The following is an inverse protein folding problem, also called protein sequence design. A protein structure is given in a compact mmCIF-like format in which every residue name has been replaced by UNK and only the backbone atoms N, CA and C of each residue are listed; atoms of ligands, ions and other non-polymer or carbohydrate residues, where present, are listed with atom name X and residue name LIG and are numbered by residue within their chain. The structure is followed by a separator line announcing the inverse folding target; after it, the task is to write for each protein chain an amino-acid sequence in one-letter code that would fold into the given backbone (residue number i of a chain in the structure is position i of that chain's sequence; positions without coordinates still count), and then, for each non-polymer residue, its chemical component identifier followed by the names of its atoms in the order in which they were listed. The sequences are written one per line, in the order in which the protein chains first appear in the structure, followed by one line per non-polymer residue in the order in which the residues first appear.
data_IF_710964498815
#
_entry.id   IF_710964498815
#
_cell.length_a   1.000
_cell.length_b   1.000
_cell.length_c   1.000
_cell.angle_alpha   90.00
_cell.angle_beta   90.00
_cell.angle_gamma   90.00
#
_symmetry.space_group_name_H-M   'P 1'
#
loop_
_entity.id
_entity.type
_entity.pdbx_description
1 polymer ?
#
# COMPACT_ATOMS: atom_id res chain seq x y z
N UNK A 1 26.21 -1.86 0.63
CA UNK A 1 25.43 -1.26 1.67
C UNK A 1 24.99 0.21 1.57
N UNK A 2 24.14 0.54 0.81
CA UNK A 2 23.27 2.17 0.02
C UNK A 2 23.21 3.19 1.10
N UNK A 3 23.83 2.97 2.67
CA UNK A 3 23.59 4.42 3.60
C UNK A 3 23.29 5.57 2.94
N UNK A 4 21.39 6.05 3.00
CA UNK A 4 21.19 7.43 2.80
C UNK A 4 21.98 8.08 3.37
N UNK A 5 22.06 9.53 2.70
CA UNK A 5 22.36 10.93 3.51
C UNK A 5 21.84 10.73 4.58
N UNK A 6 22.72 11.22 5.56
CA UNK A 6 22.13 10.98 6.94
C UNK A 6 20.69 11.89 6.95
N UNK A 7 20.86 13.43 6.50
CA UNK A 7 19.71 14.48 6.54
C UNK A 7 18.73 13.81 6.01
N UNK A 8 19.23 12.84 5.44
CA UNK A 8 17.72 12.36 4.73
C UNK A 8 16.77 11.04 5.32
N UNK A 9 17.61 10.51 5.71
CA UNK A 9 17.44 9.05 6.90
C UNK A 9 17.09 10.06 8.06
N UNK A 10 17.12 11.15 8.41
CA UNK A 10 16.89 11.73 9.92
C UNK A 10 15.61 11.93 9.57
N UNK A 11 14.97 12.76 8.62
CA UNK A 11 14.17 13.36 8.19
C UNK A 11 13.23 12.66 8.20
N UNK A 12 13.34 11.11 7.94
CA UNK A 12 12.26 10.03 7.61
C UNK A 12 12.01 9.27 9.16
N UNK A 13 12.80 9.14 9.61
CA UNK A 13 12.56 8.77 11.12
C UNK A 13 12.15 9.69 11.64
N UNK A 14 12.29 11.28 11.52
CA UNK A 14 11.37 11.70 12.55
C UNK A 14 9.79 12.11 12.25
N UNK A 15 9.35 11.82 10.68
CA UNK A 15 8.32 11.63 9.93
C UNK A 15 7.26 10.36 10.45
N UNK A 16 8.14 8.96 10.74
CA UNK A 16 7.48 8.05 11.05
C UNK A 16 7.17 8.08 12.05
N UNK A 17 7.99 8.84 12.88
CA UNK A 17 8.18 8.59 14.65
C UNK A 17 6.67 9.72 14.84
N UNK A 18 6.48 10.49 14.22
CA UNK A 18 5.60 11.40 14.23
C UNK A 18 4.16 11.17 14.01
N UNK A 19 4.16 10.37 13.11
CA UNK A 19 2.66 9.70 12.30
C UNK A 19 2.98 8.18 13.74
N UNK A 20 3.43 7.67 14.09
CA UNK A 20 3.45 7.04 14.70
C UNK A 20 3.33 7.27 16.54
N UNK A 21 3.42 8.71 16.91
CA UNK A 21 2.80 9.42 18.17
C UNK A 21 0.92 9.52 17.73
N UNK A 22 0.63 9.92 16.86
CA UNK A 22 -0.22 10.06 16.45
C UNK A 22 -1.26 8.87 16.22
N UNK A 23 -0.73 7.47 15.94
CA UNK A 23 -1.79 6.18 16.21
C UNK A 23 -0.85 5.56 17.33
N UNK A 24 -0.50 6.36 18.16
CA UNK A 24 -0.49 5.47 19.66
C UNK A 24 0.57 4.39 19.55
N UNK A 25 1.41 4.39 18.96
CA UNK A 25 2.70 3.31 18.19
C UNK A 25 2.02 1.83 17.56
N UNK A 26 0.74 1.63 17.25
CA UNK A 26 0.26 1.14 16.59
C UNK A 26 0.02 0.84 14.74
N UNK A 27 0.12 0.19 14.35
CA UNK A 27 0.48 0.05 12.90
C UNK A 27 -0.88 0.80 12.20
N UNK A 28 0.06 1.89 11.24
CA UNK A 28 -1.01 2.45 10.25
C UNK A 28 -0.78 2.15 8.94
N UNK A 29 -1.52 2.64 7.96
CA UNK A 29 -1.50 2.46 6.30
C UNK A 29 -1.21 3.69 6.06
N UNK A 30 -0.60 3.85 5.42
CA UNK A 30 -0.58 5.03 4.24
C UNK A 30 0.13 5.16 2.82
N UNK A 31 -0.67 6.42 2.08
CA UNK A 31 -0.16 5.83 0.38
C UNK A 31 1.15 6.14 0.68
N UNK A 32 1.85 6.08 -0.18
CA UNK A 32 3.46 6.61 -0.69
C UNK A 32 3.51 8.50 -1.19
N UNK A 33 2.28 8.70 -2.01
CA UNK A 33 1.86 9.68 -2.39
C UNK A 33 1.94 10.60 -1.46
N UNK A 34 1.23 10.07 -0.02
CA UNK A 34 1.38 11.33 0.98
C UNK A 34 2.66 11.54 1.90
N UNK A 35 3.63 10.18 2.06
CA UNK A 35 5.04 10.41 2.79
C UNK A 35 5.81 11.27 1.57
N UNK A 36 5.79 11.30 0.19
CA UNK A 36 6.70 11.93 -0.63
C UNK A 36 6.19 13.31 -0.20
N UNK A 37 4.89 13.27 -0.07
CA UNK A 37 4.10 15.08 0.06
C UNK A 37 4.73 15.97 1.56
N UNK A 38 4.86 14.96 2.52
CA UNK A 38 5.40 16.01 3.53
C UNK A 38 6.63 15.63 3.88
N UNK A 39 7.05 14.84 3.37
CA UNK A 39 8.71 14.68 3.48
C UNK A 39 9.41 15.39 2.09
N UNK A 40 9.00 15.86 1.19
CA UNK A 40 8.94 16.64 -0.62
C UNK A 40 10.01 15.43 -0.97
N UNK A 41 10.25 14.51 -0.70
CA UNK A 41 11.27 13.14 -1.51
C UNK A 41 10.36 12.67 -2.60
N UNK A 42 11.22 12.72 -3.65
CA UNK A 42 11.01 11.97 -5.03
C UNK A 42 10.53 10.49 -4.63
N UNK A 43 10.19 9.34 -5.55
CA UNK A 43 9.19 8.27 -5.18
C UNK A 43 10.72 7.31 -5.36
N UNK A 44 11.84 7.87 -5.81
CA UNK A 44 12.91 6.50 -5.44
C UNK A 44 13.66 6.57 -4.58
N UNK A 45 13.39 8.09 -3.81
CA UNK A 45 14.03 8.43 -2.77
C UNK A 45 12.99 8.11 -1.74
N UNK A 46 11.91 7.85 -1.62
CA UNK A 46 11.19 7.07 -0.88
C UNK A 46 11.17 6.05 -0.57
N UNK A 47 11.57 5.27 -1.54
CA UNK A 47 11.84 3.62 -1.66
C UNK A 47 13.30 3.31 -1.33
N UNK A 48 13.81 3.86 -1.60
CA UNK A 48 15.60 3.85 -0.94
C UNK A 48 15.50 3.92 0.96
N UNK A 49 14.90 5.39 1.25
CA UNK A 49 14.74 5.60 2.65
C UNK A 49 14.13 4.03 3.29
N UNK A 50 12.96 3.74 2.84
CA UNK A 50 11.74 2.71 3.90
C UNK A 50 12.62 1.72 3.94
N UNK A 51 13.22 1.10 2.74
CA UNK A 51 14.46 0.22 2.73
C UNK A 51 15.47 0.24 3.55
N UNK A 52 15.97 1.56 3.86
CA UNK A 52 17.15 1.56 5.32
C UNK A 52 16.70 1.84 6.13
N UNK A 53 15.20 2.28 6.04
CA UNK A 53 14.69 2.14 7.83
C UNK A 53 14.92 0.84 8.01
N UNK A 54 13.79 -0.17 6.99
CA UNK A 54 13.58 -1.40 7.34
C UNK A 54 14.93 -2.76 7.54
N UNK A 55 15.43 -2.05 7.04
CA UNK A 55 17.24 -2.83 7.27
C UNK A 55 17.24 -2.48 8.69
N UNK A 56 17.63 -1.30 9.30
CA UNK A 56 18.03 -0.60 10.38
C UNK A 56 16.78 -0.48 11.19
N UNK A 57 15.94 -1.38 11.18
CA UNK A 57 14.93 -1.74 12.31
C UNK A 57 14.31 -1.03 13.47
N UNK A 58 14.17 0.29 11.93
CA UNK A 58 13.26 1.86 12.75
C UNK A 58 11.76 1.22 12.47
N UNK A 59 11.69 0.24 11.88
CA UNK A 59 9.98 0.18 10.82
C UNK A 59 10.42 -0.91 9.79
N UNK A 60 8.91 -1.78 10.57
CA UNK A 60 8.30 -2.90 9.62
C UNK A 60 7.51 -2.63 8.95
N UNK A 61 7.11 -3.13 7.38
CA UNK A 61 6.83 -2.42 6.27
C UNK A 61 6.12 -3.90 5.66
N UNK A 62 4.21 -3.72 5.88
CA UNK A 62 3.65 -4.60 4.57
C UNK A 62 3.10 -3.92 3.51
N UNK A 63 3.22 -4.74 2.73
CA UNK A 63 1.59 -4.40 1.94
C UNK A 63 0.40 -3.85 2.15
N UNK A 64 0.14 -2.78 1.72
CA UNK A 64 -1.08 -2.06 2.19
C UNK A 64 -2.47 -2.91 1.15
N UNK A 65 -3.43 -1.92 1.30
CA UNK A 65 -4.59 -2.73 0.29
C UNK A 65 -4.21 -2.69 -1.00
N UNK A 66 -3.37 -1.76 -1.75
CA UNK A 66 -3.03 -2.37 -2.97
C UNK A 66 -1.63 -1.34 -3.16
N UNK A 67 -0.79 -1.19 -4.36
CA UNK A 67 0.38 -1.22 -4.58
C UNK A 67 0.76 0.45 -4.58
N UNK A 68 -0.41 1.24 -3.88
CA UNK A 68 0.00 2.36 -3.77
C UNK A 68 0.12 2.79 -2.35
N UNK A 69 -0.40 2.00 -1.34
CA UNK A 69 -0.27 2.09 0.20
C UNK A 69 0.84 1.13 0.72
N UNK A 70 0.83 1.28 1.76
CA UNK A 70 1.89 0.37 2.42
C UNK A 70 1.39 0.30 3.91
N UNK A 71 1.79 -0.83 5.18
CA UNK A 71 1.20 -1.12 6.39
C UNK A 71 2.75 -0.33 7.02
N UNK A 72 2.96 0.03 8.13
CA UNK A 72 4.06 0.82 9.26
C UNK A 72 3.57 0.34 10.12
N UNK A 73 4.90 -0.24 10.97
CA UNK A 73 4.98 -0.39 12.65
C UNK A 73 6.19 0.38 12.42
N UNK A 74 6.44 0.92 13.44
CA UNK A 74 7.14 1.81 14.29
C UNK A 74 7.95 0.79 15.60
N UNK A 75 9.16 0.70 15.16
CA UNK A 75 9.93 -0.37 15.96
C UNK A 75 10.30 0.57 17.49
N UNK A 76 10.97 1.62 17.06
CA UNK A 76 11.49 2.54 17.42
C UNK A 76 10.66 2.82 19.35
N UNK A 77 9.47 3.47 19.23
CA UNK A 77 8.45 3.20 20.46
C UNK A 77 8.77 1.84 21.13
N UNK A 78 8.82 0.71 20.89
CA UNK A 78 8.31 -0.67 21.06
C UNK A 78 9.20 -0.89 22.60
N UNK A 79 10.31 -0.53 22.32
CA UNK A 79 11.28 -0.56 23.94
C UNK A 79 11.00 0.18 24.97
N UNK A 80 10.34 0.59 24.63
CA UNK A 80 9.69 1.70 26.07
C UNK A 80 8.28 1.08 26.97
N UNK A 81 7.45 0.02 25.91
CA UNK A 81 6.20 -0.75 26.28
C UNK A 81 6.03 -1.65 26.22
N UNK A 82 6.76 -2.44 26.16
CA UNK A 82 6.83 -3.88 26.91
C UNK A 82 7.31 -4.24 28.22
N UNK A 83 6.01 -3.79 29.27
CA UNK A 83 5.92 -3.94 30.50
C UNK A 83 4.69 -3.93 30.56
N UNK A 84 3.87 -4.81 30.35
CA UNK A 84 2.12 -4.48 30.78
C UNK A 84 1.06 -4.76 29.71
N UNK A 85 1.16 -6.02 29.21
CA UNK A 85 -0.26 -6.39 29.56
C UNK A 85 -0.44 -8.17 28.87
N UNK A 86 0.29 -9.31 29.80
CA UNK A 86 -0.13 -9.96 30.06
C UNK A 86 -1.08 -10.64 30.66
N UNK A 87 -2.04 -11.57 30.50
CA UNK A 87 -3.59 -11.81 31.01
C UNK A 87 -4.56 -11.27 31.63
N UNK A 88 -5.55 -10.96 31.31
CA UNK A 88 -6.57 -11.87 31.74
C UNK A 88 -7.99 -12.43 30.86
N UNK A 89 -7.77 -13.33 31.10
CA UNK A 89 -8.71 -14.70 30.78
C UNK A 89 -9.98 -14.10 31.50
N UNK A 90 -11.58 -14.85 30.60
CA UNK A 90 -12.94 -15.58 31.40
C UNK A 90 -13.48 -14.43 31.95
N UNK A 91 -14.80 -14.42 31.47
CA UNK A 91 -15.91 -14.37 31.99
C UNK A 91 -17.40 -13.83 30.70
N UNK A 92 -18.18 -14.95 30.34
CA UNK A 92 -19.43 -15.43 30.84
C UNK A 92 -20.38 -14.38 31.61
N UNK A 93 -21.50 -15.18 30.90
CA UNK A 93 -23.07 -14.53 31.18
C UNK A 93 -23.78 -13.67 30.35
N UNK A 94 -24.72 -15.26 29.89
CA UNK A 94 -26.24 -15.15 28.98
C UNK A 94 -26.91 -13.84 28.85
N UNK A 95 -27.62 -13.71 27.97
CA UNK A 95 -29.54 -13.57 27.74
C UNK A 95 -30.27 -12.35 26.82
N UNK A 96 -30.76 -12.99 26.29
CA UNK A 96 -32.13 -12.37 25.76
C UNK A 96 -32.20 -11.20 25.03
N UNK A 97 -32.36 -11.18 23.73
CA UNK A 97 -34.00 -11.12 22.82
C UNK A 97 -34.27 -11.02 21.69
N UNK A 98 -35.24 -11.54 21.16
CA UNK A 98 -35.43 -11.50 19.87
C UNK A 98 -36.51 -10.07 19.39
N UNK A 99 -35.59 -9.51 18.48
CA UNK A 99 -36.53 -8.61 17.95
C UNK A 99 -36.42 -8.51 16.21
N UNK A 100 -37.57 -8.86 15.49
CA UNK A 100 -37.37 -8.87 14.08
C UNK A 100 -37.07 -7.16 13.32
N UNK A 101 -36.24 -6.67 12.84
CA UNK A 101 -36.19 -5.96 11.78
C UNK A 101 -35.88 -6.33 10.39
N UNK A 102 -37.23 -6.29 9.69
CA UNK A 102 -37.21 -6.19 8.10
C UNK A 102 -35.97 -5.81 7.29
N UNK A 103 -35.63 -6.86 6.60
CA UNK A 103 -34.05 -6.74 5.86
C UNK A 103 -34.26 -5.65 5.07
N UNK A 104 -33.40 -4.35 4.93
CA UNK A 104 -33.07 -2.95 4.55
C UNK A 104 -33.22 -3.58 2.68
N UNK A 105 -34.07 -3.69 2.18
CA UNK A 105 -34.76 -3.63 0.57
C UNK A 105 -33.76 -2.29 -0.32
N UNK A 106 -33.05 -1.64 0.54
CA UNK A 106 -31.99 -0.78 -0.25
C UNK A 106 -31.10 -0.89 -0.84
N UNK A 107 -30.03 -1.99 -0.05
CA UNK A 107 -28.79 -2.25 -0.28
C UNK A 107 -28.53 -3.24 -1.40
N UNK A 108 -29.62 -3.94 -2.28
CA UNK A 108 -29.51 -4.96 -3.26
C UNK A 108 -29.19 -3.82 -4.54
N UNK A 109 -29.77 -3.03 -4.87
CA UNK A 109 -29.54 -2.21 -5.81
C UNK A 109 -28.45 -1.10 -5.70
N UNK A 110 -28.12 -0.38 -4.60
CA UNK A 110 -26.51 0.00 -4.49
C UNK A 110 -25.22 -0.87 -5.20
N UNK A 111 -25.33 -1.99 -4.59
CA UNK A 111 -24.54 -3.24 -4.61
C UNK A 111 -24.41 -3.55 -6.07
N UNK A 112 -25.72 -3.51 -6.66
CA UNK A 112 -25.76 -4.22 -7.90
C UNK A 112 -25.21 -2.81 -8.98
N UNK A 113 -25.51 -1.54 -8.66
CA UNK A 113 -24.88 -0.73 -9.70
C UNK A 113 -23.23 -0.55 -9.50
N UNK A 114 -22.93 -0.89 -8.01
CA UNK A 114 -21.04 -1.11 -7.77
C UNK A 114 -20.92 -1.92 -8.43
N UNK A 115 -21.25 -3.32 -8.64
CA UNK A 115 -20.78 -4.26 -9.34
C UNK A 115 -20.73 -3.81 -10.94
N UNK A 116 -22.17 -3.24 -11.56
CA UNK A 116 -22.42 -3.12 -12.75
C UNK A 116 -20.69 -2.09 -13.33
N UNK A 117 -20.83 -0.46 -11.85
CA UNK A 117 -19.40 0.30 -12.48
C UNK A 117 -17.99 -0.77 -12.51
N UNK A 118 -18.04 -1.66 -11.41
CA UNK A 118 -16.35 -1.97 -11.37
C UNK A 118 -16.69 -3.01 -13.06
N UNK A 119 -17.72 -3.76 -13.26
CA UNK A 119 -17.79 -4.17 -14.75
C UNK A 119 -16.92 -3.25 -15.95
N UNK A 120 -18.14 -2.39 -16.07
CA UNK A 120 -17.51 -1.12 -17.19
C UNK A 120 -15.96 -1.23 -16.95
N UNK A 121 -15.41 -0.77 -15.48
CA UNK A 121 -14.19 -0.23 -15.44
C UNK A 121 -13.16 -1.59 -15.80
N UNK A 122 -13.42 -2.75 -15.61
CA UNK A 122 -12.81 -3.83 -16.24
C UNK A 122 -12.88 -4.45 -17.56
N UNK A 123 -13.73 -4.08 -17.99
CA UNK A 123 -13.82 -4.32 -19.95
C UNK A 123 -13.49 -3.08 -20.32
N UNK A 124 -13.48 -1.55 -19.55
CA UNK A 124 -12.32 -0.49 -20.66
C UNK A 124 -11.00 -0.74 -19.99
N UNK A 125 -10.01 -1.58 -19.29
CA UNK A 125 -9.19 -2.18 -18.95
C UNK A 125 -8.82 -3.19 -19.89
N UNK A 126 -9.73 -4.08 -20.09
CA UNK A 126 -9.61 -5.33 -20.81
C UNK A 126 -9.30 -4.99 -22.59
N UNK A 127 -9.99 -4.03 -22.68
CA UNK A 127 -9.77 -3.14 -24.21
C UNK A 127 -8.47 -2.30 -24.12
N UNK A 128 -8.01 -1.60 -23.03
CA UNK A 128 -6.63 -0.57 -23.24
C UNK A 128 -5.78 -2.16 -23.24
N UNK A 129 -5.86 -3.23 -22.58
CA UNK A 129 -4.67 -4.03 -23.00
C UNK A 129 -4.73 -4.51 -24.14
N UNK A 130 -5.52 -5.02 -24.52
CA UNK A 130 -5.25 -5.66 -26.35
C UNK A 130 -5.08 -4.54 -27.06
N UNK A 131 -4.98 -3.51 -26.98
CA UNK A 131 -4.48 -2.05 -27.79
C UNK A 131 -3.28 -2.03 -27.42
N UNK A 132 -2.45 -2.21 -26.37
CA UNK A 132 -1.50 -1.91 -25.69
C UNK A 132 -0.57 -3.29 -26.47
N UNK A 133 -1.36 -4.40 -26.16
CA UNK A 133 -0.97 -5.84 -26.84
C UNK A 133 -0.30 -5.35 -28.55
N UNK A 134 -1.44 -4.90 -29.06
CA UNK A 134 -1.06 -4.76 -30.45
C UNK A 134 -0.26 -3.94 -31.00
N UNK A 135 0.36 -2.43 -30.24
CA UNK A 135 1.12 -1.67 -30.22
C UNK A 135 2.57 -2.35 -30.03
N UNK A 136 2.64 -2.96 -28.60
CA UNK A 136 3.71 -3.64 -28.52
C UNK A 136 4.15 -4.53 -29.72
N UNK A 137 3.24 -5.38 -30.36
CA UNK A 137 3.59 -6.45 -31.82
C UNK A 137 3.87 -5.69 -32.84
N UNK A 138 3.83 -4.69 -33.15
CA UNK A 138 3.77 -3.79 -33.93
C UNK A 138 5.34 -3.08 -33.84
N UNK A 139 5.34 -2.85 -32.50
CA UNK A 139 7.12 -2.65 -32.29
C UNK A 139 8.05 -3.37 -32.57
N UNK A 140 7.55 -4.85 -32.29
CA UNK A 140 8.25 -5.60 -32.15
C UNK A 140 8.84 -6.09 -33.67
N UNK A 141 7.94 -6.34 -34.31
CA UNK A 141 8.12 -6.13 -35.77
C UNK A 141 9.10 -5.41 -36.89
N UNK A 142 9.14 -4.08 -35.86
CA UNK A 142 9.70 -2.91 -36.29
C UNK A 142 11.16 -3.40 -35.76
N UNK A 143 10.95 -3.42 -34.65
CA UNK A 143 12.89 -3.47 -33.78
C UNK A 143 13.60 -4.98 -34.85
N UNK A 144 12.42 -5.99 -35.39
CA UNK A 144 13.32 -7.15 -36.14
C UNK A 144 13.54 -6.59 -37.41
N UNK A 145 13.07 -5.88 -38.03
CA UNK A 145 13.38 -5.34 -39.41
C UNK A 145 14.29 -4.51 -39.25
N UNK A 146 14.58 -3.75 -38.19
CA UNK A 146 15.69 -2.85 -37.90
C UNK A 146 17.04 -3.66 -37.72
N UNK A 147 16.69 -4.87 -36.84
CA UNK A 147 17.81 -5.84 -36.68
C UNK A 147 18.50 -6.64 -37.81
N UNK A 148 17.33 -7.05 -38.74
CA UNK A 148 17.95 -7.25 -39.84
C UNK A 148 18.65 -6.58 -40.91
N UNK A 149 18.54 -5.38 -40.89
CA UNK A 149 19.29 -4.16 -41.89
C UNK A 149 20.95 -3.80 -41.21
N UNK A 150 20.94 -4.26 -39.80
CA UNK A 150 22.07 -3.90 -39.42
C UNK A 150 22.64 -5.21 -39.49
N UNK A 151 22.29 -6.42 -39.66
CA UNK A 151 23.16 -7.94 -39.64
C UNK A 151 23.08 -7.95 -41.26
N UNK A 152 22.37 -7.24 -42.13
CA UNK A 152 23.00 -7.14 -43.42
C UNK A 152 24.11 -6.65 -43.98
N UNK A 153 24.73 -5.80 -43.00
CA UNK A 153 25.93 -5.00 -42.93
C UNK A 153 27.02 -5.45 -42.74
#
# INVERSE_FOLDING_TARGET
MLRLKEKTHRKFVEFFEKISNMYQGKDFELAYSDIQRETGAASVTLKRAIKALAEDGVIEVEPGRNSRYARFRYLLVSQNAEELSADTASNGSENLSAEEKAPPRGTFDSVNEDVSELSQLVDHLRRRVRNQEMAIALLQDRLAEIEDKLRKR
#
